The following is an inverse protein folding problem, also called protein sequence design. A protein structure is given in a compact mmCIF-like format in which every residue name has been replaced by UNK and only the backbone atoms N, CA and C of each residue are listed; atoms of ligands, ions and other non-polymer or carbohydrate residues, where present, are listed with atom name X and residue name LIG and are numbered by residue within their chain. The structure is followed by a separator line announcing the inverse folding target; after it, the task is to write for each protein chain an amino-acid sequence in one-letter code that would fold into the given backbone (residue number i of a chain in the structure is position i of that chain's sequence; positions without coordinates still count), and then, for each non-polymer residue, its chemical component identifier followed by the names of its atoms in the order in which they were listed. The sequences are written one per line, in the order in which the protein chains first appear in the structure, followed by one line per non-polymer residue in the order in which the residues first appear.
data_IF_095703783821
#
_entry.id   IF_095703783821
#
_cell.length_a   1.000
_cell.length_b   1.000
_cell.length_c   1.000
_cell.angle_alpha   90.00
_cell.angle_beta   90.00
_cell.angle_gamma   90.00
#
_symmetry.space_group_name_H-M   'P 1'
#
loop_
_entity.id
_entity.type
_entity.pdbx_description
1 polymer ?
#
# COMPACT_ATOMS: atom_id res chain seq x y z
N UNK A 1 3.82 66.77 -25.21
CA UNK A 1 4.57 66.20 -25.90
C UNK A 1 4.26 64.69 -25.27
N UNK A 2 3.65 63.74 -25.66
CA UNK A 2 2.80 62.55 -25.63
C UNK A 2 3.65 61.43 -25.71
N UNK A 3 4.15 60.94 -24.65
CA UNK A 3 5.19 59.79 -24.73
C UNK A 3 4.82 58.36 -25.00
N UNK A 4 3.76 57.73 -25.75
CA UNK A 4 3.65 56.56 -26.51
C UNK A 4 4.59 55.31 -25.93
N UNK A 5 4.24 54.53 -24.93
CA UNK A 5 5.44 53.41 -24.17
C UNK A 5 4.53 52.45 -25.31
N UNK A 6 5.28 51.88 -26.31
CA UNK A 6 4.66 50.84 -27.04
C UNK A 6 5.45 48.99 -25.85
N UNK A 7 3.87 48.69 -25.67
CA UNK A 7 4.27 47.55 -24.92
C UNK A 7 4.71 46.51 -25.63
N UNK A 8 6.04 46.20 -25.94
CA UNK A 8 5.82 45.02 -27.16
C UNK A 8 6.26 43.16 -26.28
N UNK A 9 4.80 42.33 -26.18
CA UNK A 9 4.35 41.60 -25.91
C UNK A 9 5.18 40.54 -26.45
N UNK A 10 6.22 40.18 -26.16
CA UNK A 10 6.79 38.55 -26.27
C UNK A 10 6.14 37.25 -26.21
N UNK A 11 5.00 37.14 -27.22
CA UNK A 11 4.83 35.64 -26.88
C UNK A 11 5.81 35.17 -27.71
N UNK A 12 6.10 34.00 -26.32
CA UNK A 12 7.06 32.53 -26.17
C UNK A 12 5.86 31.32 -26.52
N UNK A 13 5.74 31.53 -27.85
CA UNK A 13 5.51 30.17 -28.44
C UNK A 13 5.87 28.72 -27.85
N UNK A 14 5.74 28.51 -26.96
CA UNK A 14 6.43 26.63 -26.39
C UNK A 14 5.70 25.57 -27.38
N UNK A 15 6.97 25.86 -28.49
CA UNK A 15 6.85 24.57 -28.94
C UNK A 15 6.75 23.48 -28.66
N UNK A 16 5.95 22.59 -27.98
CA UNK A 16 5.91 21.29 -27.63
C UNK A 16 6.17 20.19 -29.19
N UNK A 17 7.98 20.17 -28.81
CA UNK A 17 8.20 19.29 -29.60
C UNK A 17 7.93 17.66 -29.46
N UNK A 18 7.12 17.02 -30.72
CA UNK A 18 6.97 15.64 -30.51
C UNK A 18 8.46 15.03 -30.44
N UNK A 19 8.75 14.82 -29.06
CA UNK A 19 9.62 13.46 -29.06
C UNK A 19 8.58 12.26 -28.73
N UNK A 20 8.65 11.25 -30.25
CA UNK A 20 7.77 9.87 -29.76
C UNK A 20 9.41 9.00 -29.03
N UNK A 21 9.42 9.65 -27.65
CA UNK A 21 9.54 8.93 -26.83
C UNK A 21 8.61 8.21 -26.40
N UNK A 22 8.06 6.96 -26.56
CA UNK A 22 7.55 6.23 -25.91
C UNK A 22 7.86 6.03 -24.92
N UNK A 23 7.31 7.14 -23.70
CA UNK A 23 7.37 6.32 -22.07
C UNK A 23 7.02 4.83 -22.00
N UNK A 24 7.94 4.56 -22.28
CA UNK A 24 7.50 2.93 -21.38
C UNK A 24 7.36 3.30 -19.60
N UNK A 25 6.44 3.38 -19.79
CA UNK A 25 5.09 3.23 -18.44
C UNK A 25 5.43 2.36 -17.60
N UNK A 26 6.72 2.00 -16.64
CA UNK A 26 7.19 0.91 -15.84
C UNK A 26 6.22 1.00 -14.91
N UNK A 27 5.59 -0.18 -15.00
CA UNK A 27 4.41 -0.48 -14.54
C UNK A 27 4.24 -0.62 -12.93
N UNK A 28 3.99 0.09 -11.89
CA UNK A 28 4.55 0.38 -10.48
C UNK A 28 4.68 -1.21 -9.88
N UNK A 29 5.68 -1.23 -9.42
CA UNK A 29 6.33 -2.58 -8.62
C UNK A 29 6.02 -2.74 -6.97
N UNK A 30 4.81 -3.18 -6.82
CA UNK A 30 4.36 -3.32 -5.25
C UNK A 30 5.09 -4.18 -4.48
N UNK A 31 5.36 -4.51 -3.15
CA UNK A 31 6.12 -5.43 -2.35
C UNK A 31 5.02 -5.38 -1.42
N UNK A 32 5.32 -6.65 -0.71
CA UNK A 32 4.53 -6.92 0.07
C UNK A 32 5.35 -6.32 1.37
N UNK A 33 6.02 -5.97 1.67
CA UNK A 33 6.87 -5.39 2.84
C UNK A 33 6.11 -4.46 3.11
N UNK A 34 6.26 -4.15 4.74
CA UNK A 34 5.11 -3.75 5.72
C UNK A 34 4.09 -3.86 6.60
N UNK A 35 3.37 -3.22 6.85
CA UNK A 35 2.48 -3.24 7.67
C UNK A 35 1.08 -3.92 6.81
N UNK A 36 0.27 -5.21 7.38
CA UNK A 36 -0.99 -5.07 6.70
C UNK A 36 -2.42 -5.39 7.80
N UNK A 37 -3.28 -4.97 7.33
CA UNK A 37 -4.53 -5.43 8.43
C UNK A 37 -5.17 -6.34 7.81
N UNK A 38 -5.80 -7.27 8.76
CA UNK A 38 -6.31 -8.62 8.39
C UNK A 38 -7.88 -8.28 9.07
N UNK A 39 -8.77 -8.13 7.82
CA UNK A 39 -10.07 -8.33 8.63
C UNK A 39 -11.14 -9.59 8.15
N UNK A 40 -11.88 -10.11 9.54
CA UNK A 40 -12.60 -11.29 8.99
C UNK A 40 -13.46 -11.00 8.20
N UNK A 41 -14.37 -9.58 7.40
CA UNK A 41 -14.62 -9.17 5.95
C UNK A 41 -13.92 -8.83 5.06
N UNK A 42 -13.60 -9.47 3.93
CA UNK A 42 -13.03 -9.24 2.80
C UNK A 42 -13.34 -8.27 2.10
N UNK A 43 -14.00 -7.32 2.57
CA UNK A 43 -14.80 -6.07 1.64
C UNK A 43 -14.96 -4.55 2.80
N UNK A 44 -14.94 -5.07 3.98
CA UNK A 44 -14.60 -4.24 5.24
C UNK A 44 -13.42 -4.36 6.21
N UNK A 45 -12.46 -3.31 5.76
CA UNK A 45 -11.49 -3.21 6.62
C UNK A 45 -11.89 -2.69 8.73
N UNK A 46 -13.26 -1.92 8.70
CA UNK A 46 -13.40 -2.09 9.99
C UNK A 46 -13.66 -2.70 11.05
N UNK A 47 -13.58 -3.84 10.76
CA UNK A 47 -13.43 -5.00 11.46
C UNK A 47 -12.11 -5.62 12.42
N UNK A 48 -10.94 -4.61 11.05
CA UNK A 48 -9.26 -5.15 11.45
C UNK A 48 -8.91 -5.52 13.03
N UNK A 49 -8.68 -6.33 13.65
CA UNK A 49 -8.23 -6.65 14.58
C UNK A 49 -6.75 -7.22 14.76
N UNK A 50 -6.21 -7.57 13.80
CA UNK A 50 -5.03 -8.23 13.44
C UNK A 50 -4.11 -7.59 12.63
N UNK A 51 -2.87 -7.62 13.11
CA UNK A 51 -1.60 -6.85 12.08
C UNK A 51 -0.61 -8.01 11.78
N UNK A 52 -0.20 -7.78 10.62
CA UNK A 52 0.85 -8.51 10.01
C UNK A 52 1.81 -7.74 9.37
N UNK A 53 2.80 -7.81 10.34
CA UNK A 53 3.81 -7.06 9.74
C UNK A 53 5.24 -8.42 8.70
N UNK A 54 5.16 -7.33 7.67
CA UNK A 54 6.40 -8.38 6.68
C UNK A 54 7.77 -7.60 6.70
N UNK A 55 8.85 -8.22 7.22
CA UNK A 55 9.87 -7.13 6.85
C UNK A 55 11.04 -8.22 7.00
N UNK A 56 12.56 -8.13 6.33
CA UNK A 56 12.99 -8.59 6.06
C UNK A 56 13.32 -10.30 6.21
N UNK A 57 12.18 -11.14 5.20
CA UNK A 57 11.91 -12.37 5.53
C UNK A 57 11.04 -12.84 6.46
N UNK A 58 10.62 -12.40 7.19
CA UNK A 58 9.92 -12.52 8.68
C UNK A 58 8.28 -11.99 8.53
N UNK A 59 7.40 -12.99 8.53
CA UNK A 59 5.86 -11.96 9.17
C UNK A 59 5.66 -12.07 10.30
N UNK A 60 5.39 -11.01 11.52
CA UNK A 60 4.91 -11.44 12.35
C UNK A 60 3.68 -11.09 12.65
N UNK A 61 2.79 -11.18 13.90
CA UNK A 61 1.85 -11.00 14.42
C UNK A 61 1.58 -10.31 15.04
N UNK A 62 0.29 -9.32 15.41
CA UNK A 62 -0.04 -8.39 16.46
C UNK A 62 -1.30 -8.25 16.90
N UNK A 63 -1.95 -8.25 17.51
CA UNK A 63 -3.75 -7.91 18.06
C UNK A 63 -3.86 -6.78 18.31
N UNK A 64 -4.47 -5.64 17.73
CA UNK A 64 -5.20 -4.41 19.06
C UNK A 64 -6.63 -4.91 19.13
N UNK A 65 -6.54 -4.13 20.68
CA UNK A 65 -7.83 -4.66 21.27
C UNK A 65 -9.08 -3.85 20.91
N UNK A 66 -9.37 -4.21 19.95
CA UNK A 66 -10.71 -3.63 19.18
C UNK A 66 -11.91 -4.60 19.56
N UNK A 67 -13.23 -4.23 19.21
CA UNK A 67 -14.59 -4.46 19.60
C UNK A 67 -15.47 -4.00 18.35
N UNK A 68 -16.03 -4.50 17.93
CA UNK A 68 -17.27 -4.04 17.03
C UNK A 68 -18.27 -2.77 17.26
N UNK A 69 -18.22 -2.79 18.69
CA UNK A 69 -18.50 -1.61 18.92
C UNK A 69 -17.22 -0.24 19.35
N UNK A 70 -16.85 -0.89 19.10
CA UNK A 70 -15.49 0.29 19.38
C UNK A 70 -13.98 -0.40 18.15
N UNK A 71 -14.16 -0.21 16.97
CA UNK A 71 -13.50 -0.65 15.99
C UNK A 71 -11.97 0.18 15.83
N UNK A 72 -10.76 -0.46 15.92
CA UNK A 72 -9.55 0.04 15.58
C UNK A 72 -9.40 1.23 14.59
N UNK A 73 -8.87 2.43 14.94
CA UNK A 73 -8.16 3.30 13.98
C UNK A 73 -7.10 2.46 13.73
N UNK A 74 -6.28 3.74 12.47
CA UNK A 74 -4.72 3.37 12.23
C UNK A 74 -4.08 3.88 13.43
N UNK A 75 -4.08 4.56 14.29
CA UNK A 75 -3.29 5.10 15.20
C UNK A 75 -2.99 3.56 16.27
N UNK A 76 -4.26 3.30 16.83
CA UNK A 76 -3.77 1.87 17.39
C UNK A 76 -3.64 1.00 16.99
N UNK A 77 -3.42 0.50 15.41
CA UNK A 77 -2.30 -0.44 15.12
C UNK A 77 -0.85 0.19 15.28
N UNK A 78 -0.74 1.64 14.72
CA UNK A 78 0.75 2.68 14.80
C UNK A 78 1.27 2.07 15.91
N UNK A 79 0.37 1.96 17.30
CA UNK A 79 0.84 2.32 18.72
C UNK A 79 1.64 0.76 19.04
N UNK A 80 1.26 -0.31 18.14
CA UNK A 80 1.84 -1.61 17.99
C UNK A 80 3.50 -1.19 18.26
N UNK A 81 3.75 -2.49 18.65
CA UNK A 81 5.57 -2.62 18.49
C UNK A 81 6.11 -3.98 18.49
N UNK A 82 7.57 -4.24 19.09
CA UNK A 82 8.05 -5.38 18.84
C UNK A 82 7.81 -6.26 20.21
N UNK A 83 7.13 -5.64 20.63
CA UNK A 83 6.77 -6.03 22.24
C UNK A 83 5.29 -6.44 22.21
N UNK A 84 4.29 -6.18 21.21
CA UNK A 84 3.10 -6.54 21.13
C UNK A 84 3.33 -8.07 20.13
N UNK A 85 3.87 -8.15 19.23
CA UNK A 85 4.23 -9.80 18.60
C UNK A 85 3.93 -11.06 19.30
N UNK A 86 3.01 -11.48 18.82
CA UNK A 86 2.54 -12.89 19.27
C UNK A 86 4.03 -13.70 18.98
N UNK A 87 4.22 -15.05 19.96
CA UNK A 87 5.20 -16.15 19.34
C UNK A 87 4.53 -16.53 17.78
N UNK A 88 5.64 -17.23 17.09
CA UNK A 88 5.07 -17.67 16.11
C UNK A 88 5.09 -17.35 14.66
N UNK A 89 6.46 -16.16 14.46
CA UNK A 89 6.55 -15.60 13.45
C UNK A 89 7.18 -16.71 12.48
N UNK A 90 6.78 -16.15 10.92
CA UNK A 90 6.50 -16.74 9.83
C UNK A 90 7.46 -16.36 8.87
N UNK A 91 8.53 -17.06 8.15
CA UNK A 91 9.13 -17.07 7.05
C UNK A 91 8.32 -16.78 5.71
N UNK A 92 8.81 -15.41 5.41
CA UNK A 92 7.99 -15.76 4.06
C UNK A 92 8.97 -15.10 2.65
N UNK A 93 8.30 -15.39 1.21
CA UNK A 93 9.59 -14.52 0.21
C UNK A 93 8.45 -14.27 -0.74
N UNK A 94 8.44 -13.13 -1.05
CA UNK A 94 7.39 -12.15 -2.59
C UNK A 94 8.36 -12.33 -4.13
N UNK A 95 8.45 -12.73 -4.81
CA UNK A 95 8.88 -12.59 -6.15
C UNK A 95 7.80 -12.88 -6.89
N UNK A 96 7.53 -11.59 -8.26
CA UNK A 96 6.58 -11.83 -9.14
C UNK A 96 4.92 -12.11 -8.88
N UNK A 97 4.44 -11.92 -8.02
CA UNK A 97 3.18 -11.73 -7.79
C UNK A 97 3.04 -13.08 -6.58
N UNK A 98 3.83 -13.66 -6.39
CA UNK A 98 4.01 -15.15 -5.78
C UNK A 98 4.24 -14.92 -4.10
N UNK A 99 3.32 -15.28 -2.98
CA UNK A 99 4.01 -15.07 -1.48
C UNK A 99 3.91 -16.31 -1.72
N UNK A 100 4.72 -16.61 -0.93
CA UNK A 100 5.28 -17.80 -0.09
C UNK A 100 5.36 -17.94 1.81
N UNK A 101 4.49 -18.04 2.18
CA UNK A 101 4.59 -18.29 4.08
C UNK A 101 4.27 -19.69 4.35
N UNK A 102 5.46 -19.85 5.36
CA UNK A 102 5.87 -20.50 6.05
C UNK A 102 5.65 -22.20 5.34
N UNK A 103 6.24 -22.11 3.72
CA UNK A 103 6.08 -23.17 2.47
C UNK A 103 4.93 -23.00 2.09
N UNK A 104 3.59 -22.45 2.54
CA UNK A 104 2.32 -22.47 1.63
C UNK A 104 2.61 -21.97 0.33
N UNK A 105 2.48 -21.37 -0.87
CA UNK A 105 2.71 -20.46 -1.77
C UNK A 105 1.39 -20.54 -2.17
N UNK A 106 1.13 -18.96 -2.91
CA UNK A 106 -0.40 -18.33 -3.31
C UNK A 106 0.18 -17.39 -4.29
N UNK A 107 -0.50 -17.17 -5.18
CA UNK A 107 -0.82 -16.18 -5.89
C UNK A 107 -1.52 -14.92 -5.17
N UNK A 108 -1.53 -13.62 -5.29
CA UNK A 108 -1.48 -12.46 -5.15
C UNK A 108 -1.51 -11.24 -5.81
N UNK A 109 -2.47 -10.49 -5.82
CA UNK A 109 -2.52 -9.12 -6.72
C UNK A 109 -2.56 -7.99 -5.72
N UNK A 110 -2.06 -7.28 -6.46
CA UNK A 110 -2.61 -5.70 -5.63
C UNK A 110 -3.76 -4.76 -5.91
N UNK A 111 -4.45 -4.06 -5.53
CA UNK A 111 -5.36 -3.07 -5.60
C UNK A 111 -5.76 -1.72 -5.31
N UNK A 112 -5.66 -0.56 -5.69
CA UNK A 112 -5.46 0.52 -4.90
C UNK A 112 -4.07 1.16 -5.25
N UNK A 113 -3.67 0.84 -5.79
CA UNK A 113 -2.29 1.36 -5.68
C UNK A 113 -1.41 0.80 -4.62
N UNK A 114 -1.11 -0.73 -4.13
CA UNK A 114 -1.18 -1.51 -3.54
C UNK A 114 -1.55 -1.35 -2.01
N UNK A 115 -2.69 -0.57 -2.05
CA UNK A 115 -2.88 -0.12 -0.93
C UNK A 115 -3.89 -1.73 -0.35
N UNK A 116 -3.94 -2.74 -0.88
CA UNK A 116 -5.05 -3.73 -0.83
C UNK A 116 -4.22 -4.82 -1.45
N UNK A 117 -3.75 -5.86 -0.89
CA UNK A 117 -3.64 -7.45 -1.32
C UNK A 117 -4.33 -7.93 -0.91
N UNK A 118 -4.54 -8.76 -2.21
CA UNK A 118 -5.40 -9.86 -2.61
C UNK A 118 -5.04 -11.27 -2.77
N UNK A 119 -5.24 -12.47 -1.86
CA UNK A 119 -5.31 -13.59 -2.26
C UNK A 119 -6.13 -14.52 -3.07
N UNK A 120 -5.37 -15.26 -4.40
CA UNK A 120 -6.03 -16.27 -5.00
C UNK A 120 -7.15 -16.68 -4.04
N UNK A 121 -7.41 -17.27 -3.09
CA UNK A 121 -8.21 -17.54 -1.94
C UNK A 121 -9.50 -17.05 -1.70
N UNK A 122 -9.14 -15.52 -1.87
CA UNK A 122 -10.73 -14.69 -1.69
C UNK A 122 -9.84 -14.27 -0.31
N UNK A 123 -8.67 -14.07 0.42
CA UNK A 123 -8.12 -13.53 1.41
C UNK A 123 -7.69 -12.15 1.25
N UNK A 124 -8.02 -11.31 1.94
CA UNK A 124 -7.70 -9.39 2.15
C UNK A 124 -6.80 -8.83 2.81
N UNK A 125 -5.84 -8.20 2.61
CA UNK A 125 -5.23 -7.74 3.73
C UNK A 125 -5.48 -6.19 2.91
N UNK A 126 -5.00 -4.97 3.83
CA UNK A 126 -5.16 -3.22 3.89
C UNK A 126 -3.87 -3.19 4.58
N UNK A 127 -3.24 -2.27 3.74
CA UNK A 127 -2.20 -1.95 3.78
C UNK A 127 -2.63 -0.50 5.38
N UNK A 128 -1.58 -0.93 5.85
CA UNK A 128 -1.80 0.41 7.10
C UNK A 128 -1.56 2.02 7.20
N UNK A 129 -0.72 2.04 6.26
CA UNK A 129 -0.56 3.45 5.51
C UNK A 129 -1.17 3.65 4.28
N UNK A 130 -2.16 3.14 3.84
CA UNK A 130 -3.14 3.47 3.08
C UNK A 130 -4.21 4.05 3.58
N UNK A 131 -5.21 5.12 3.04
CA UNK A 131 -6.34 5.82 2.96
C UNK A 131 -7.39 5.02 2.24
N UNK A 132 -6.85 4.07 1.81
CA UNK A 132 -8.04 2.77 1.49
C UNK A 132 -9.07 2.73 2.35
N UNK A 133 -9.95 2.86 2.30
CA UNK A 133 -11.30 2.59 3.18
C UNK A 133 -12.36 2.46 2.11
#
# INVERSE_FOLDING_TARGET
MKNTILLLLLLTIFSCGNSDDSEVLEEPTYTVEGKWLWSPDPDDRTFANTMYEFVDGTRYTSYANCTSSNPCSNSDFNALDATDRIPGEKTYTFNDYILTIDGITQTVSFRRDGGILVFENGGTLWRLSSDCQ
#
